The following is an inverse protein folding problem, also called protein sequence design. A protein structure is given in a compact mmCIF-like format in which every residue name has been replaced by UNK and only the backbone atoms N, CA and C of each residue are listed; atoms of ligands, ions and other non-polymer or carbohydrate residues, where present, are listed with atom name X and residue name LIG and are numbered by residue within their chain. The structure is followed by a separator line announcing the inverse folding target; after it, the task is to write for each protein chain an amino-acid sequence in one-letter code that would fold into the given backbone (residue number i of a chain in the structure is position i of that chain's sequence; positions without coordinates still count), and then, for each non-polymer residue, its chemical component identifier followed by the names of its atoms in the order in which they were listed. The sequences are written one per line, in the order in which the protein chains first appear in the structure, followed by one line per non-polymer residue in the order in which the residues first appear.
data_IF_697285920733
#
_entry.id   IF_697285920733
#
_cell.length_a   1.000
_cell.length_b   1.000
_cell.length_c   1.000
_cell.angle_alpha   90.00
_cell.angle_beta   90.00
_cell.angle_gamma   90.00
#
_symmetry.space_group_name_H-M   'P 1'
#
loop_
_entity.id
_entity.type
_entity.pdbx_description
1 polymer ?
#
# COMPACT_ATOMS: atom_id res chain seq x y z
N UNK A 1 6.68 10.56 -8.74
CA UNK A 1 5.53 9.68 -9.27
C UNK A 1 5.53 8.48 -8.38
N UNK A 2 4.50 7.98 -8.90
CA UNK A 2 4.21 6.74 -8.18
C UNK A 2 5.06 5.17 -8.70
N UNK A 3 5.54 4.86 -7.86
CA UNK A 3 6.27 3.88 -8.28
C UNK A 3 5.03 2.57 -8.69
N UNK A 4 4.46 2.29 -8.03
CA UNK A 4 3.21 1.33 -8.13
C UNK A 4 2.30 1.40 -7.67
N UNK A 5 0.89 1.34 -8.68
CA UNK A 5 -0.69 1.57 -8.40
C UNK A 5 -1.23 -0.14 -8.45
N UNK A 6 -1.94 -0.05 -7.42
CA UNK A 6 -3.09 -1.84 -7.83
C UNK A 6 -4.07 -0.98 -7.42
N UNK A 7 -4.94 -1.46 -8.43
CA UNK A 7 -6.38 -1.13 -8.12
C UNK A 7 -7.26 -2.00 -8.10
N UNK A 8 -8.07 -2.00 -7.11
CA UNK A 8 -9.18 -3.36 -6.85
C UNK A 8 -10.64 -2.51 -6.22
N UNK A 9 -11.93 -3.60 -6.82
CA UNK A 9 -12.96 -3.05 -6.31
C UNK A 9 -13.93 -3.39 -5.28
N UNK A 10 -14.58 -2.93 -4.35
CA UNK A 10 -15.20 -2.79 -2.98
C UNK A 10 -16.30 -2.41 -2.70
N UNK A 11 -17.03 -3.05 -2.00
CA UNK A 11 -18.76 -2.61 -2.14
C UNK A 11 -18.94 -1.15 -3.17
N UNK A 12 -19.01 -1.90 -4.43
CA UNK A 12 -18.92 -0.84 -5.94
C UNK A 12 -18.41 0.51 -6.09
N UNK A 13 -16.95 0.67 -5.11
CA UNK A 13 -15.89 1.88 -4.99
C UNK A 13 -14.81 1.17 -5.48
N UNK A 14 -14.39 2.02 -6.30
CA UNK A 14 -13.02 1.66 -7.17
C UNK A 14 -11.92 2.34 -5.83
N UNK A 15 -11.27 1.70 -5.31
CA UNK A 15 -10.00 1.68 -4.52
C UNK A 15 -8.64 1.49 -5.37
N UNK A 16 -7.29 2.64 -5.26
CA UNK A 16 -6.04 2.50 -5.52
C UNK A 16 -5.24 2.20 -4.52
N UNK A 17 -4.28 1.36 -4.26
CA UNK A 17 -3.66 0.99 -4.04
C UNK A 17 -2.12 1.80 -4.28
N UNK A 18 -1.91 3.06 -3.89
CA UNK A 18 -0.43 3.71 -4.15
C UNK A 18 0.63 3.40 -3.26
N UNK A 19 1.81 3.13 -4.48
CA UNK A 19 3.14 2.74 -3.32
C UNK A 19 3.94 4.01 -4.35
N UNK A 20 4.08 5.07 -2.85
CA UNK A 20 5.49 6.04 -3.14
C UNK A 20 6.90 5.34 -2.63
N UNK A 21 7.78 5.93 -3.23
CA UNK A 21 8.84 6.09 -1.75
C UNK A 21 9.48 7.70 -2.09
N UNK A 22 10.18 8.19 -0.97
CA UNK A 22 10.42 9.14 -0.75
C UNK A 22 11.95 9.23 -0.74
N UNK A 23 12.92 8.09 -1.03
CA UNK A 23 14.41 8.12 -1.41
C UNK A 23 14.89 6.89 -0.14
N UNK A 24 14.30 6.90 0.97
CA UNK A 24 14.53 6.40 2.17
C UNK A 24 13.53 5.21 2.41
N UNK A 25 12.48 5.37 2.40
CA UNK A 25 11.35 4.45 2.35
C UNK A 25 10.50 4.27 1.41
N UNK A 26 9.82 3.43 1.25
CA UNK A 26 8.28 3.11 0.58
C UNK A 26 7.08 3.69 1.26
N UNK A 27 6.34 4.38 0.65
CA UNK A 27 5.15 4.44 1.41
C UNK A 27 4.13 4.12 0.72
N UNK A 28 2.68 3.33 1.53
CA UNK A 28 1.94 2.81 0.97
C UNK A 28 0.33 2.92 1.64
N UNK A 29 0.02 3.73 0.30
CA UNK A 29 -1.50 4.16 1.24
C UNK A 29 -2.64 3.54 0.17
N UNK A 30 -3.46 3.74 0.52
CA UNK A 30 -4.97 3.47 -0.44
C UNK A 30 -5.75 4.71 -0.60
N UNK A 31 -6.53 5.23 -1.98
CA UNK A 31 -6.93 6.45 -2.53
C UNK A 31 -8.33 5.86 -3.24
N UNK A 32 -9.30 6.93 -2.55
CA UNK A 32 -10.00 6.73 -4.03
C UNK A 32 -10.74 7.96 -4.17
N UNK A 33 -10.93 8.01 -5.88
CA UNK A 33 -11.08 9.07 -6.78
C UNK A 33 -10.23 10.34 -6.37
N UNK A 34 -8.57 9.90 -6.04
CA UNK A 34 -7.95 10.70 -5.69
C UNK A 34 -7.84 11.19 -4.26
N UNK A 35 -8.46 10.72 -3.32
CA UNK A 35 -8.42 10.89 -1.94
C UNK A 35 -7.71 10.05 -1.37
N UNK A 36 -7.23 9.99 -0.32
CA UNK A 36 -6.26 9.03 0.13
C UNK A 36 -7.54 8.85 1.64
N UNK A 37 -7.77 7.25 1.64
CA UNK A 37 -8.98 6.51 2.35
C UNK A 37 -8.36 6.24 3.75
N UNK A 38 -7.17 5.47 3.89
CA UNK A 38 -6.15 4.87 4.32
C UNK A 38 -4.84 6.21 5.19
N UNK A 39 -4.03 5.45 6.24
CA UNK A 39 -2.84 5.85 6.96
C UNK A 39 -2.12 5.35 5.73
N UNK A 40 -1.05 5.89 6.13
CA UNK A 40 0.39 5.73 5.40
C UNK A 40 1.24 4.66 6.45
N UNK A 41 1.44 3.46 5.41
CA UNK A 41 2.37 2.42 5.70
C UNK A 41 3.81 2.52 5.18
N UNK A 42 4.37 2.38 6.13
CA UNK A 42 6.12 2.84 5.79
C UNK A 42 6.53 1.45 6.29
N UNK A 43 8.16 1.24 4.69
CA UNK A 43 8.59 0.35 5.06
C UNK A 43 10.31 1.21 4.58
N UNK A 44 11.37 0.83 5.05
CA UNK A 44 12.81 1.33 5.06
C UNK A 44 13.04 0.70 4.23
N UNK A 45 13.49 1.22 2.51
CA UNK A 45 14.46 0.76 1.01
C UNK A 45 15.82 -0.44 2.52
N UNK A 46 15.79 -0.52 3.64
CA UNK A 46 16.58 -1.54 3.88
C UNK A 46 16.38 -2.81 4.40
N UNK A 47 15.08 -2.68 5.35
CA UNK A 47 14.46 -3.73 5.46
C UNK A 47 13.62 -4.53 4.10
N UNK A 48 13.46 -3.88 2.91
CA UNK A 48 12.74 -4.01 2.03
C UNK A 48 13.68 -4.93 1.47
N UNK A 49 14.61 -4.61 1.28
CA UNK A 49 16.26 -5.25 0.22
C UNK A 49 16.54 -6.60 1.43
N UNK A 50 16.89 -5.85 2.71
CA UNK A 50 16.87 -7.50 3.40
C UNK A 50 16.05 -8.52 3.55
N UNK A 51 15.03 -8.35 3.84
CA UNK A 51 13.69 -9.19 3.41
C UNK A 51 13.94 -10.09 1.85
N UNK A 52 13.61 -8.82 0.95
CA UNK A 52 14.04 -9.77 -0.36
C UNK A 52 15.06 -10.60 -0.59
N UNK A 53 16.41 -10.35 -0.02
CA UNK A 53 17.80 -10.95 -0.20
C UNK A 53 17.51 -12.42 0.80
N UNK A 54 16.77 -12.00 2.23
CA UNK A 54 16.69 -13.61 2.99
C UNK A 54 15.81 -14.57 2.31
N UNK A 55 14.59 -13.76 2.59
CA UNK A 55 13.39 -14.80 2.07
C UNK A 55 13.05 -14.46 0.37
N UNK A 56 13.51 -13.64 -0.41
CA UNK A 56 12.50 -14.10 -1.44
C UNK A 56 11.62 -12.80 -1.80
N UNK A 57 10.67 -12.84 -0.83
CA UNK A 57 9.42 -11.89 -0.47
C UNK A 57 9.50 -10.36 -0.54
N UNK A 58 8.51 -9.64 -1.28
CA UNK A 58 8.48 -7.98 -0.84
C UNK A 58 7.99 -7.68 0.36
N UNK A 59 8.73 -6.86 1.44
CA UNK A 59 7.88 -5.95 2.35
C UNK A 59 6.76 -5.26 2.07
N UNK A 60 7.03 -4.61 0.23
CA UNK A 60 6.25 -3.67 -0.48
C UNK A 60 4.97 -4.02 -0.94
N UNK A 61 5.26 -5.29 -1.50
CA UNK A 61 3.57 -6.13 -2.19
C UNK A 61 3.26 -6.59 -0.56
N UNK A 62 3.74 -7.23 0.20
CA UNK A 62 2.92 -7.23 1.51
C UNK A 62 1.91 -6.46 1.98
N UNK A 63 2.85 -5.02 2.26
CA UNK A 63 2.28 -4.02 2.74
C UNK A 63 1.36 -3.26 1.64
N UNK A 64 1.24 -3.36 0.48
CA UNK A 64 0.13 -3.47 -0.48
C UNK A 64 -1.33 -4.25 -0.26
N UNK A 65 -0.74 -5.88 0.57
CA UNK A 65 -1.77 -6.64 0.41
C UNK A 65 -2.98 -6.09 1.67
N UNK A 66 -1.94 -5.86 3.00
CA UNK A 66 -2.62 -5.19 4.07
C UNK A 66 -3.12 -3.96 3.98
N UNK A 67 -2.77 -2.56 3.16
CA UNK A 67 -3.44 -1.91 3.03
C UNK A 67 -5.04 -2.43 2.44
N UNK A 68 -5.06 -3.03 1.01
CA UNK A 68 -6.17 -3.71 0.59
C UNK A 68 -6.83 -4.64 1.56
N UNK A 69 -6.62 -4.84 2.39
CA UNK A 69 -7.18 -6.17 3.42
C UNK A 69 -8.13 -5.11 4.31
N UNK A 70 -7.57 -4.13 5.23
CA UNK A 70 -8.00 -3.19 5.88
C UNK A 70 -9.38 -2.80 5.23
N UNK A 71 -8.85 -1.91 4.24
CA UNK A 71 -10.24 -1.42 3.85
C UNK A 71 -10.66 -2.34 3.37
N UNK A 72 -10.92 -4.08 2.92
CA UNK A 72 -12.25 -4.57 2.65
C UNK A 72 -12.35 -5.09 3.88
N UNK A 73 -11.85 -4.74 5.43
CA UNK A 73 -12.32 -4.90 6.38
C UNK A 73 -13.14 -4.47 7.20
N UNK A 74 -12.90 -2.97 6.06
CA UNK A 74 -13.64 -1.65 7.14
C UNK A 74 -13.01 -1.31 7.84
N UNK A 75 -11.96 -1.30 8.34
CA UNK A 75 -10.82 -0.22 9.41
C UNK A 75 -10.78 1.05 8.87
N UNK A 76 -11.21 1.86 8.52
CA UNK A 76 -10.96 3.06 7.28
C UNK A 76 -12.20 3.03 7.10
N UNK A 77 -13.17 4.24 7.96
CA UNK A 77 -14.43 4.48 6.88
C UNK A 77 -14.50 5.20 5.57
N UNK A 78 -15.49 4.33 5.35
CA UNK A 78 -15.54 4.99 3.71
C UNK A 78 -16.11 6.16 3.80
N UNK A 79 -14.07 6.92 3.27
CA UNK A 79 -13.94 8.31 2.91
C UNK A 79 -15.55 8.87 1.89
#
# INVERSE_FOLDING_TARGET
MPLQTKSFIHNKNTYDVVANSDGQQFIVHVERGGKQVTGNYTVSHINEIDRRMQNGDSLLEHLMEVAEEDVKRGYWPEA
#
